data_IF_280215637171
#
_entry.id   IF_280215637171
#
_cell.length_a   1.000
_cell.length_b   1.000
_cell.length_c   1.000
_cell.angle_alpha   90.00
_cell.angle_beta   90.00
_cell.angle_gamma   90.00
#
_symmetry.space_group_name_H-M   'P 1'
#
loop_
_entity.id
_entity.type
_entity.pdbx_description
1 polymer ?
#
# COMPACT_ATOMS: atom_id res chain seq x y z
N UNK A 1 -7.76 14.82 -13.34
CA UNK A 1 -7.27 13.56 -12.88
C UNK A 1 -5.77 13.47 -11.73
N UNK A 2 -5.57 13.45 -10.55
CA UNK A 2 -3.90 13.07 -10.45
C UNK A 2 -3.40 12.04 -11.08
N UNK A 3 -2.28 12.64 -11.83
CA UNK A 3 -1.37 11.36 -12.39
C UNK A 3 -0.44 10.35 -11.12
N UNK A 4 -0.68 9.31 -11.64
CA UNK A 4 -0.16 7.87 -10.61
C UNK A 4 1.30 8.26 -10.21
N UNK A 5 1.89 8.60 -11.94
CA UNK A 5 3.33 8.94 -12.03
C UNK A 5 3.97 7.30 -11.39
N UNK A 6 3.50 6.68 -11.21
CA UNK A 6 3.83 5.20 -11.23
C UNK A 6 4.75 4.85 -10.23
N UNK A 7 5.43 3.53 -9.80
CA UNK A 7 6.29 3.14 -8.48
C UNK A 7 7.53 3.48 -8.21
N UNK A 8 8.15 4.52 -9.16
CA UNK A 8 9.47 5.66 -8.91
C UNK A 8 9.00 6.49 -8.61
N UNK A 9 8.19 7.61 -9.01
CA UNK A 9 7.71 8.78 -9.03
C UNK A 9 6.83 8.99 -8.01
N UNK A 10 6.09 7.71 -8.03
CA UNK A 10 4.35 8.19 -7.21
C UNK A 10 4.25 7.16 -6.24
N UNK A 11 2.63 6.46 -6.54
CA UNK A 11 2.20 5.29 -6.35
C UNK A 11 1.73 5.19 -4.73
N UNK A 12 1.95 6.10 -4.29
CA UNK A 12 1.42 6.64 -2.67
C UNK A 12 0.12 5.34 -2.28
N UNK A 13 -0.18 4.73 -1.32
CA UNK A 13 -0.98 3.81 -0.99
C UNK A 13 -0.47 2.66 -1.71
N UNK A 14 0.05 2.55 -2.42
CA UNK A 14 0.43 0.79 -3.39
C UNK A 14 1.21 0.28 -2.32
N UNK A 15 1.29 -1.47 -2.77
CA UNK A 15 2.59 -2.23 -2.07
C UNK A 15 3.61 -2.01 -2.61
N UNK A 16 3.70 -1.16 -3.68
CA UNK A 16 5.58 -0.70 -3.97
C UNK A 16 6.04 0.27 -3.40
N UNK A 17 5.04 1.11 -2.69
CA UNK A 17 5.40 2.15 -2.41
C UNK A 17 5.20 1.72 -0.68
N UNK A 18 4.40 0.97 0.23
CA UNK A 18 4.67 0.63 1.29
C UNK A 18 5.95 -0.04 1.77
N UNK A 19 6.49 -1.12 0.49
CA UNK A 19 7.78 -1.84 0.41
C UNK A 19 8.81 -0.96 0.34
N UNK A 20 8.93 0.36 -0.46
CA UNK A 20 9.65 1.12 -0.65
C UNK A 20 10.01 1.97 0.96
N UNK A 21 9.13 2.29 1.56
CA UNK A 21 9.12 3.11 2.84
C UNK A 21 9.29 1.60 4.06
N UNK A 22 9.07 0.35 4.03
CA UNK A 22 9.89 -0.65 4.72
C UNK A 22 11.63 -1.00 4.11
N UNK A 23 11.58 -1.41 3.35
CA UNK A 23 13.02 -1.37 2.68
C UNK A 23 14.05 -0.49 3.01
N UNK A 24 13.44 0.99 2.64
CA UNK A 24 14.40 2.15 3.47
C UNK A 24 14.62 2.38 5.04
N UNK A 25 13.24 1.81 5.46
CA UNK A 25 13.13 2.29 7.17
C UNK A 25 14.30 1.14 7.97
N UNK A 26 13.94 -0.38 7.16
CA UNK A 26 15.09 -1.55 8.34
C UNK A 26 16.61 -0.97 7.45
N UNK A 27 17.00 -0.06 6.95
CA UNK A 27 18.37 -0.47 6.97
C UNK A 27 18.87 0.93 6.88
N UNK A 28 18.03 2.28 6.90
CA UNK A 28 18.25 3.48 7.52
C UNK A 28 18.23 3.93 8.61
N UNK A 29 17.63 2.70 9.29
CA UNK A 29 17.52 3.06 11.04
C UNK A 29 15.79 3.68 11.31
N UNK A 30 15.30 4.20 10.66
CA UNK A 30 14.06 4.47 10.85
C UNK A 30 12.49 3.59 11.73
N UNK A 31 13.50 1.79 11.45
CA UNK A 31 13.14 0.92 12.35
C UNK A 31 13.90 0.12 12.91
N UNK A 32 13.43 -0.29 13.83
CA UNK A 32 14.51 -1.30 14.98
C UNK A 32 14.66 -2.14 14.12
N UNK A 33 16.50 -2.68 14.60
CA UNK A 33 17.40 -3.83 13.88
C UNK A 33 16.51 -4.77 14.32
N UNK A 34 15.92 -4.89 14.89
CA UNK A 34 15.21 -6.52 15.09
C UNK A 34 14.38 -6.74 14.05
N UNK A 35 13.44 -6.05 13.30
CA UNK A 35 12.10 -5.83 12.68
C UNK A 35 13.22 -6.51 10.87
N UNK A 36 14.56 -5.94 10.94
CA UNK A 36 15.40 -5.97 9.71
C UNK A 36 16.07 -7.50 10.00
N UNK A 37 16.35 -7.97 11.12
CA UNK A 37 16.52 -8.91 11.43
C UNK A 37 15.79 -10.43 11.19
N UNK A 38 14.65 -9.64 11.83
CA UNK A 38 12.96 -10.79 11.52
C UNK A 38 12.74 -10.82 10.27
N UNK A 39 12.79 -9.64 8.96
CA UNK A 39 12.81 -9.91 7.67
C UNK A 39 13.79 -10.90 6.91
N UNK A 40 14.98 -10.01 6.83
CA UNK A 40 15.72 -11.33 6.77
C UNK A 40 15.63 -12.55 6.56
N UNK A 41 15.94 -12.78 7.86
CA UNK A 41 15.76 -14.52 8.53
C UNK A 41 14.40 -14.88 7.85
N UNK A 42 13.33 -14.58 8.27
CA UNK A 42 12.15 -14.95 7.86
C UNK A 42 12.26 -15.17 6.02
N UNK A 43 12.05 -14.60 5.04
CA UNK A 43 12.43 -14.47 3.98
C UNK A 43 13.50 -14.71 3.19
N UNK A 44 14.64 -14.90 3.86
CA UNK A 44 16.06 -16.30 3.82
C UNK A 44 16.67 -15.07 2.39
N UNK A 45 16.73 -13.43 2.52
CA UNK A 45 17.12 -13.03 1.49
C UNK A 45 18.16 -11.91 2.55
N UNK A 46 19.39 -11.79 1.74
CA UNK A 46 20.28 -10.68 1.54
C UNK A 46 20.05 -9.38 1.53
N UNK A 47 20.91 -8.19 1.92
CA UNK A 47 20.81 -7.28 1.40
C UNK A 47 21.12 -6.77 0.17
N UNK A 48 22.45 -7.39 -0.06
CA UNK A 48 22.51 -7.87 -1.86
C UNK A 48 21.89 -8.27 -2.79
N UNK A 49 20.85 -9.35 -2.19
CA UNK A 49 20.13 -9.79 -3.02
C UNK A 49 18.73 -8.59 -3.14
N UNK A 50 18.34 -8.28 -2.43
CA UNK A 50 17.18 -6.96 -2.38
C UNK A 50 17.31 -5.61 -3.04
N UNK A 51 19.06 -5.17 -3.28
CA UNK A 51 19.53 -4.24 -4.19
C UNK A 51 19.29 -5.36 -5.43
N UNK A 52 19.76 -6.46 -6.18
CA UNK A 52 19.81 -6.87 -7.50
C UNK A 52 18.36 -7.13 -7.71
N UNK A 53 17.41 -7.75 -6.85
CA UNK A 53 15.80 -7.57 -7.06
C UNK A 53 15.34 -5.94 -8.04
N UNK A 54 15.66 -5.32 -6.53
CA UNK A 54 15.40 -3.62 -7.27
C UNK A 54 15.94 -3.06 -8.51
N UNK A 55 17.01 -3.38 -8.61
CA UNK A 55 17.94 -2.62 -9.61
C UNK A 55 18.44 -3.65 -10.89
N UNK A 56 18.27 -4.78 -10.63
CA UNK A 56 19.24 -5.50 -12.11
C UNK A 56 18.32 -6.30 -12.09
N UNK A 57 16.86 -6.80 -11.71
CA UNK A 57 15.86 -7.85 -11.96
C UNK A 57 15.03 -6.71 -12.17
N UNK A 58 14.22 -7.71 -13.18
CA UNK A 58 12.81 -6.89 -14.26
C UNK A 58 11.40 -7.24 -12.82
N UNK A 59 10.92 -6.50 -12.77
CA UNK A 59 9.48 -6.27 -11.96
C UNK A 59 9.79 -5.49 -10.59
N UNK A 60 11.03 -5.00 -10.40
CA UNK A 60 11.22 -4.31 -9.32
C UNK A 60 10.18 -4.02 -8.16
N UNK A 61 8.84 -3.28 -8.86
CA UNK A 61 7.79 -3.01 -8.30
C UNK A 61 7.01 -4.60 -7.56
N UNK A 62 7.11 -5.12 -7.88
CA UNK A 62 6.55 -6.29 -7.73
C UNK A 62 7.14 -7.17 -6.56
N UNK A 63 8.25 -7.17 -6.51
CA UNK A 63 9.43 -7.13 -5.55
C UNK A 63 8.96 -6.43 -4.14
N UNK A 64 8.81 -5.03 -4.48
CA UNK A 64 8.74 -4.38 -3.64
C UNK A 64 7.34 -4.40 -2.87
N UNK A 65 5.85 -4.92 -3.68
CA UNK A 65 5.07 -4.50 -3.22
C UNK A 65 4.75 -6.53 -2.42
N UNK A 66 6.11 -7.57 -2.97
CA UNK A 66 5.48 -8.28 -2.00
C UNK A 66 5.99 -8.45 -0.38
N UNK A 67 6.93 -7.50 -0.12
CA UNK A 67 6.92 -7.30 1.30
C UNK A 67 6.06 -6.67 1.86
N UNK A 68 4.66 -6.22 1.41
CA UNK A 68 3.61 -6.13 2.08
C UNK A 68 3.02 -7.21 2.73
N UNK A 69 3.25 -8.21 2.31
CA UNK A 69 3.57 -9.61 3.07
C UNK A 69 3.72 -10.10 4.45
N UNK A 70 5.14 -9.60 4.66
CA UNK A 70 5.90 -9.51 5.62
C UNK A 70 5.28 -8.20 6.87
N UNK A 71 4.77 -7.52 6.22
CA UNK A 71 4.23 -5.83 7.05
C UNK A 71 3.38 -6.42 7.50
N UNK A 72 2.16 -7.18 7.03
CA UNK A 72 0.89 -7.76 7.37
C UNK A 72 1.07 -8.52 8.44
N UNK A 73 1.62 -9.70 8.17
CA UNK A 73 2.07 -10.56 9.57
C UNK A 73 2.77 -10.18 10.45
N UNK A 74 2.94 -9.30 10.58
CA UNK A 74 3.71 -8.50 11.77
C UNK A 74 3.19 -7.19 12.21
N UNK A 75 1.83 -6.87 11.76
CA UNK A 75 1.11 -5.62 12.39
C UNK A 75 0.84 -5.57 13.55
N UNK A 76 1.37 -6.28 14.23
CA UNK A 76 1.14 -6.51 15.81
C UNK A 76 2.49 -5.63 16.41
N UNK A 77 3.41 -4.96 15.78
CA UNK A 77 4.36 -4.10 15.81
C UNK A 77 4.49 -3.09 15.39
N UNK A 78 3.89 -1.99 16.38
CA UNK A 78 3.56 -0.22 16.26
C UNK A 78 4.19 0.14 15.05
N UNK A 79 5.55 0.03 15.00
CA UNK A 79 6.34 0.47 13.96
C UNK A 79 5.87 0.22 12.71
N UNK A 80 5.45 -1.15 12.40
CA UNK A 80 4.79 -1.62 10.64
C UNK A 80 3.23 -1.01 10.52
N UNK A 81 2.58 -0.82 11.90
CA UNK A 81 1.27 -0.91 11.78
C UNK A 81 1.25 1.05 11.26
N UNK A 82 2.33 1.86 11.92
CA UNK A 82 2.95 3.34 11.58
C UNK A 82 3.07 3.55 10.18
N UNK A 83 4.58 2.79 9.82
CA UNK A 83 4.30 2.74 8.72
C UNK A 83 3.28 2.57 7.32
N UNK A 84 2.54 1.81 7.49
CA UNK A 84 0.97 1.69 6.92
C UNK A 84 0.38 2.37 6.91
N UNK A 85 0.29 2.94 8.14
CA UNK A 85 -0.83 4.70 8.50
C UNK A 85 -0.34 5.43 7.86
N UNK A 86 1.30 5.81 7.47
CA UNK A 86 2.02 6.69 6.72
C UNK A 86 1.85 6.43 5.62
N UNK A 87 1.72 5.65 4.83
CA UNK A 87 1.71 5.00 3.60
C UNK A 87 0.19 5.72 2.94
N UNK A 88 -1.04 5.28 3.65
CA UNK A 88 -1.99 5.35 3.40
C UNK A 88 -2.41 7.05 3.69
N UNK A 89 -1.51 7.83 4.70
CA UNK A 89 -1.77 9.52 4.65
C UNK A 89 -1.50 9.99 3.55
N UNK A 90 -0.06 9.68 2.78
CA UNK A 90 0.53 10.10 1.74
C UNK A 90 -0.65 9.85 0.38
N UNK A 91 -1.03 8.91 0.66
CA UNK A 91 -2.18 8.67 -0.24
C UNK A 91 -3.39 9.47 -0.32
N UNK A 92 -4.03 9.88 1.07
CA UNK A 92 -5.07 10.75 0.83
C UNK A 92 -4.75 11.87 0.68
N UNK A 93 -3.51 12.51 1.27
CA UNK A 93 -2.67 13.66 0.91
C UNK A 93 -2.28 14.19 -0.31
N UNK A 94 -1.87 13.12 -0.66
CA UNK A 94 -1.44 13.77 -2.46
C UNK A 94 -2.46 13.30 -3.35
N UNK A 95 -3.12 12.06 -3.26
CA UNK A 95 -4.05 12.46 -4.09
C UNK A 95 -5.93 12.58 -3.97
N UNK A 96 -6.07 11.05 -3.02
CA UNK A 96 -7.61 12.01 -2.48
C UNK A 96 -8.01 13.51 -2.21
N UNK A 97 -7.00 14.03 -1.15
CA UNK A 97 -7.66 15.31 -0.76
C UNK A 97 -7.77 16.23 -2.38
N UNK A 98 -7.18 16.61 -3.10
CA UNK A 98 -7.46 17.30 -4.58
C UNK A 98 -8.93 16.96 -5.03
N UNK A 99 -9.84 15.98 -4.59
CA UNK A 99 -10.99 16.01 -5.26
C UNK A 99 -11.87 16.25 -4.32
N UNK A 100 -11.67 16.74 -3.02
CA UNK A 100 -12.48 17.37 -2.30
C UNK A 100 -13.10 18.67 -2.54
N UNK A 101 -12.58 19.22 -3.25
CA UNK A 101 -12.37 20.86 -3.92
C UNK A 101 -14.06 20.58 -4.90
N UNK A 102 -14.27 19.24 -5.13
CA UNK A 102 -15.57 19.00 -5.83
C UNK A 102 -16.28 18.84 -4.92
N UNK A 103 -16.30 18.31 -3.47
CA UNK A 103 -17.44 18.19 -2.73
C UNK A 103 -17.47 16.78 -2.55
N UNK A 104 -16.41 16.02 -3.05
CA UNK A 104 -16.29 14.31 -3.24
C UNK A 104 -15.98 13.93 -1.69
N UNK A 105 -16.58 13.69 -0.70
CA UNK A 105 -16.76 12.82 0.41
C UNK A 105 -16.69 11.42 0.99
N UNK A 106 -17.25 10.47 0.16
CA UNK A 106 -16.90 9.00 0.15
C UNK A 106 -16.02 8.62 -1.21
N UNK A 107 -15.43 7.74 -0.46
CA UNK A 107 -14.22 7.02 -1.36
C UNK A 107 -14.28 5.20 -1.18
N UNK A 108 -13.91 4.58 -2.68
CA UNK A 108 -14.56 3.49 -2.71
C UNK A 108 -12.62 2.49 -3.27
N UNK A 109 -12.16 1.44 -2.76
CA UNK A 109 -11.47 1.27 -3.12
C UNK A 109 -11.05 -0.21 -3.74
N UNK A 110 -10.54 -0.56 -4.51
CA UNK A 110 -10.15 -1.78 -5.04
C UNK A 110 -9.01 -2.34 -5.31
N UNK A 111 -8.60 -3.38 -4.73
CA UNK A 111 -7.42 -3.76 -4.69
C UNK A 111 -6.67 -4.78 -3.07
N UNK A 112 -5.68 -5.25 -2.95
CA UNK A 112 -5.33 -6.05 -2.35
C UNK A 112 -4.67 -5.21 -0.94
N UNK A 113 -4.09 -4.20 -1.65
CA UNK A 113 -3.60 -3.41 -0.09
C UNK A 113 -4.49 -2.39 0.76
N UNK A 114 -5.34 -1.85 0.18
CA UNK A 114 -6.60 -1.35 0.23
C UNK A 114 -7.48 -2.37 1.45
N UNK A 115 -7.44 -3.88 0.85
CA UNK A 115 -8.56 -4.89 1.79
C UNK A 115 -7.62 -5.33 2.83
N UNK A 116 -6.43 -5.63 2.58
CA UNK A 116 -5.97 -6.27 3.75
C UNK A 116 -5.39 -5.91 4.86
N UNK A 117 -5.34 -4.14 4.63
CA UNK A 117 -4.95 -3.06 5.20
C UNK A 117 -5.83 -1.77 5.46
N UNK A 118 -7.18 -2.78 6.02
CA UNK A 118 -8.83 -1.88 5.90
C UNK A 118 -8.81 -0.87 6.76
N UNK A 119 -8.62 -1.78 7.89
CA UNK A 119 -8.35 -0.06 9.30
C UNK A 119 -7.39 1.04 9.07
N UNK A 120 -6.07 0.86 9.03
CA UNK A 120 -5.36 1.89 8.46
C UNK A 120 -5.93 2.78 7.18
N UNK A 121 -6.85 1.85 6.28
CA UNK A 121 -6.83 2.55 5.01
C UNK A 121 -8.69 3.62 5.76
N UNK A 122 -9.22 3.04 6.45
CA UNK A 122 -10.30 4.08 6.97
C UNK A 122 -10.03 5.01 7.64
N UNK A 123 -9.25 4.37 9.06
CA UNK A 123 -8.22 5.65 9.47
C UNK A 123 -7.93 7.16 9.03
N UNK A 124 -6.97 6.49 7.86
CA UNK A 124 -6.68 7.78 6.99
C UNK A 124 -7.46 8.69 6.38
N UNK A 125 -8.77 7.97 5.21
CA UNK A 125 -9.81 8.21 5.18
C UNK A 125 -10.95 9.50 6.01
N UNK A 126 -11.05 8.82 7.02
CA UNK A 126 -11.62 9.44 8.34
C UNK A 126 -10.43 11.07 8.52
N UNK A 127 -9.14 10.69 8.86
CA UNK A 127 -8.25 11.67 9.26
C UNK A 127 -8.43 12.67 8.33
N UNK A 128 -8.54 12.63 7.10
CA UNK A 128 -8.76 13.76 6.08
C UNK A 128 -9.89 13.97 5.56
N UNK A 129 -11.27 13.63 6.32
CA UNK A 129 -12.42 14.02 6.16
C UNK A 129 -13.63 13.55 5.43
N UNK A 130 -13.11 12.20 4.53
CA UNK A 130 -13.50 11.01 3.83
C UNK A 130 -14.35 10.44 4.47
N UNK A 131 -15.49 9.52 4.14
CA UNK A 131 -16.20 8.28 4.41
C UNK A 131 -15.59 7.19 3.15
N UNK A 132 -15.06 5.68 3.90
CA UNK A 132 -14.99 4.78 3.15
C UNK A 132 -16.30 4.45 2.96
N UNK A 133 -16.94 3.75 1.55
CA UNK A 133 -17.98 3.46 1.20
C UNK A 133 -17.70 1.54 1.37
N UNK A 134 -16.78 1.37 0.42
CA UNK A 134 -16.67 -0.17 -0.14
C UNK A 134 -15.17 -0.31 -0.21
N UNK A 135 -14.55 -1.26 0.27
CA UNK A 135 -13.21 -1.61 0.22
C UNK A 135 -13.55 -3.00 -0.25
N UNK A 136 -12.76 -3.56 -1.96
CA UNK A 136 -12.73 -4.84 -2.54
C UNK A 136 -11.69 -5.35 -2.94
N UNK A 137 -11.34 -6.97 -2.56
CA UNK A 137 -10.08 -7.16 -3.08
C UNK A 137 -9.63 -7.32 -4.24
N UNK A 138 -10.57 -7.78 -5.22
CA UNK A 138 -10.53 -7.78 -6.37
C UNK A 138 -11.89 -6.92 -7.18
N UNK A 139 -11.53 -6.61 -8.84
CA UNK A 139 -12.46 -5.70 -9.27
C UNK A 139 -13.70 -7.00 -9.92
N UNK A 140 -13.15 -8.51 -9.91
CA UNK A 140 -13.80 -9.25 -10.53
C UNK A 140 -15.85 -9.68 -10.12
N UNK A 141 -15.60 -9.59 -9.08
CA UNK A 141 -16.64 -9.57 -8.67
C UNK A 141 -18.02 -8.81 -8.71
N UNK A 142 -17.77 -7.65 -9.00
CA UNK A 142 -17.94 -6.21 -9.79
C UNK A 142 -18.32 -6.43 -11.15
N UNK A 143 -17.45 -6.67 -11.87
CA UNK A 143 -17.13 -6.97 -13.49
C UNK A 143 -18.42 -8.00 -14.01
N UNK A 144 -18.52 -9.16 -12.90
CA UNK A 144 -19.65 -10.09 -13.32
C UNK A 144 -20.91 -9.91 -13.15
N UNK A 145 -21.26 -8.63 -11.94
CA UNK A 145 -22.30 -8.31 -11.67
C UNK A 145 -22.68 -7.25 -12.55
N UNK A 146 -22.07 -6.60 -13.15
CA UNK A 146 -21.97 -5.39 -14.13
C UNK A 146 -22.40 -5.98 -15.70
N UNK A 147 -21.79 -6.97 -15.99
CA UNK A 147 -22.04 -7.89 -17.19
C UNK A 147 -23.53 -8.51 -17.30
N UNK A 148 -24.11 -9.06 -16.43
CA UNK A 148 -25.03 -9.84 -15.75
C UNK A 148 -25.90 -9.13 -15.88
N UNK A 149 -25.85 -7.52 -15.57
CA UNK A 149 -27.36 -6.64 -15.34
C UNK A 149 -27.44 -5.54 -16.99
N UNK A 150 -26.22 -6.20 -17.86
CA UNK A 150 -26.21 -5.61 -19.10
C UNK A 150 -27.04 -6.44 -19.89
N UNK A 151 -27.13 -7.69 -19.89
CA UNK A 151 -28.41 -9.01 -20.33
C UNK A 151 -29.47 -9.08 -20.03
N UNK A 152 -30.33 -8.17 -19.47
CA UNK A 152 -31.37 -8.01 -19.28
C UNK A 152 -31.79 -6.64 -19.61
#
# INVERSE_FOLDING_TARGET
NVPPLGYILGDEGSGAALGKLFINGIFKGDLPTHIRELYLNEENITYAEIIEKVYRKPLANRFLASTSKFVYKHLDLPELASLVQHNFDSFFKHNVCKYARYGVKEVSAIGSIAYYFRNAFEVAAAKYGFVVNKVEQSPIHGMLAYHKNRQQ
#
